data_IF_349202146148
#
_entry.id   IF_349202146148
#
_cell.length_a   1.000
_cell.length_b   1.000
_cell.length_c   1.000
_cell.angle_alpha   90.00
_cell.angle_beta   90.00
_cell.angle_gamma   90.00
#
_symmetry.space_group_name_H-M   'P 1'
#
loop_
_entity.id
_entity.type
_entity.pdbx_description
1 polymer ?
#
# COMPACT_ATOMS: atom_id res chain seq x y z
N UNK A 1 -64.91 43.37 -65.88
CA UNK A 1 -64.31 42.97 -66.56
C UNK A 1 -62.89 43.76 -66.83
N UNK A 2 -61.84 43.42 -65.71
CA UNK A 2 -60.47 43.91 -65.38
C UNK A 2 -59.47 43.25 -65.63
N UNK A 3 -58.00 43.59 -66.58
CA UNK A 3 -57.41 43.06 -66.52
C UNK A 3 -56.83 42.30 -65.47
N UNK A 4 -55.92 41.10 -65.56
CA UNK A 4 -54.66 40.23 -64.43
C UNK A 4 -53.64 40.96 -64.65
N UNK A 5 -52.88 41.24 -63.75
CA UNK A 5 -51.29 41.86 -63.48
C UNK A 5 -50.87 40.66 -62.76
N UNK A 6 -49.68 40.46 -63.40
CA UNK A 6 -48.76 39.24 -62.76
C UNK A 6 -48.24 39.86 -61.19
N UNK A 7 -48.51 39.03 -60.19
CA UNK A 7 -47.68 39.06 -58.96
C UNK A 7 -45.97 38.10 -59.57
N UNK A 8 -45.22 38.65 -58.18
CA UNK A 8 -43.46 37.90 -58.89
C UNK A 8 -43.42 36.67 -57.60
N UNK A 9 -42.29 35.82 -57.67
CA UNK A 9 -42.23 35.17 -56.76
C UNK A 9 -41.95 35.18 -55.61
N UNK A 10 -42.32 34.63 -54.65
CA UNK A 10 -41.60 34.97 -52.96
C UNK A 10 -40.45 33.99 -52.77
N UNK A 11 -39.47 34.40 -52.82
CA UNK A 11 -38.10 34.10 -52.43
C UNK A 11 -38.78 33.44 -50.95
N UNK A 12 -38.63 32.20 -50.59
CA UNK A 12 -38.68 31.54 -49.22
C UNK A 12 -37.39 31.69 -48.67
N UNK A 13 -36.73 32.40 -47.73
CA UNK A 13 -35.46 32.17 -46.81
C UNK A 13 -35.58 31.25 -46.31
N UNK A 14 -35.51 29.94 -46.51
CA UNK A 14 -35.02 28.68 -45.69
C UNK A 14 -34.26 29.12 -44.46
N UNK A 15 -34.42 29.43 -43.20
CA UNK A 15 -33.48 29.47 -42.24
C UNK A 15 -33.30 28.35 -41.95
N UNK A 16 -31.64 28.03 -42.01
CA UNK A 16 -31.21 26.82 -41.42
C UNK A 16 -30.45 26.56 -40.46
N UNK A 17 -31.34 26.41 -39.74
CA UNK A 17 -30.83 26.47 -37.85
C UNK A 17 -29.84 25.04 -37.64
N UNK A 18 -29.05 25.79 -37.88
CA UNK A 18 -27.50 24.14 -37.69
C UNK A 18 -27.34 24.47 -36.23
N UNK A 19 -28.06 23.79 -35.77
CA UNK A 19 -27.88 23.10 -34.29
C UNK A 19 -26.47 22.63 -34.53
N UNK A 20 -25.44 23.51 -33.95
CA UNK A 20 -24.22 22.61 -33.70
C UNK A 20 -24.14 21.84 -32.51
N UNK A 21 -24.60 20.80 -32.48
CA UNK A 21 -24.06 19.35 -31.69
C UNK A 21 -22.42 19.31 -31.64
N UNK A 22 -22.09 20.40 -31.07
CA UNK A 22 -20.81 20.07 -30.56
C UNK A 22 -20.43 18.35 -29.73
N UNK A 23 -20.69 17.43 -30.47
CA UNK A 23 -20.09 16.59 -29.76
C UNK A 23 -18.95 16.34 -29.48
N UNK A 24 -18.27 17.15 -28.49
CA UNK A 24 -16.83 17.02 -28.31
C UNK A 24 -16.79 15.97 -28.05
N UNK A 25 -16.22 14.80 -29.39
CA UNK A 25 -15.55 13.36 -28.78
C UNK A 25 -14.53 13.96 -28.16
N UNK A 26 -14.60 13.71 -26.68
CA UNK A 26 -13.92 13.68 -25.52
C UNK A 26 -13.21 11.84 -26.38
N UNK A 27 -11.78 12.15 -26.90
CA UNK A 27 -11.28 10.80 -27.02
C UNK A 27 -10.77 10.57 -25.80
N UNK A 28 -11.71 9.50 -25.59
CA UNK A 28 -11.76 8.73 -23.70
C UNK A 28 -10.37 7.27 -24.27
N UNK A 29 -9.60 8.05 -24.03
CA UNK A 29 -8.10 6.85 -23.76
C UNK A 29 -9.04 6.08 -22.69
N UNK A 30 -9.80 4.68 -23.14
CA UNK A 30 -9.36 3.92 -21.92
C UNK A 30 -7.89 4.07 -21.06
N UNK A 31 -8.33 5.10 -20.05
CA UNK A 31 -7.63 4.99 -19.03
C UNK A 31 -7.71 3.73 -18.19
N UNK A 32 -6.97 2.70 -18.24
CA UNK A 32 -7.31 1.11 -17.73
C UNK A 32 -7.27 1.85 -16.14
N UNK A 33 -8.07 1.47 -15.47
CA UNK A 33 -8.07 1.89 -13.72
C UNK A 33 -7.09 0.80 -13.13
N UNK A 34 -6.14 2.06 -12.52
CA UNK A 34 -4.81 1.06 -12.29
C UNK A 34 -5.41 0.08 -10.70
N UNK A 35 -4.67 -0.45 -9.81
CA UNK A 35 -5.14 -1.15 -9.24
C UNK A 35 -5.41 -1.19 -7.76
N UNK A 36 -4.61 0.36 -7.25
CA UNK A 36 -4.77 1.56 -6.45
C UNK A 36 -3.77 2.30 -6.96
N UNK A 37 -4.07 3.76 -5.88
CA UNK A 37 -3.39 5.14 -6.11
C UNK A 37 -2.43 5.15 -4.85
N UNK A 38 -2.64 4.39 -3.92
CA UNK A 38 -1.61 4.04 -2.71
C UNK A 38 -2.52 5.06 -1.41
N UNK A 39 -1.69 5.31 -0.84
CA UNK A 39 -2.08 6.11 0.34
C UNK A 39 -0.90 7.59 0.88
N UNK A 40 -1.56 8.39 1.38
CA UNK A 40 -0.48 9.73 2.05
C UNK A 40 -0.38 9.46 3.49
N UNK A 41 0.74 10.18 4.10
CA UNK A 41 0.56 10.41 5.50
C UNK A 41 0.24 11.53 5.93
N UNK A 42 -1.31 11.00 6.87
CA UNK A 42 -1.86 12.85 7.66
C UNK A 42 -1.32 12.73 8.63
N UNK A 43 -0.56 12.16 9.87
CA UNK A 43 -0.03 12.57 10.82
C UNK A 43 0.78 11.21 11.38
N UNK A 44 1.58 11.58 12.25
CA UNK A 44 2.76 11.09 12.81
C UNK A 44 2.81 11.17 13.98
N UNK A 45 3.14 9.84 14.74
CA UNK A 45 3.11 10.14 16.48
C UNK A 45 4.35 8.90 17.14
N UNK A 46 4.81 9.31 17.61
CA UNK A 46 5.60 8.58 18.38
C UNK A 46 5.21 8.32 20.41
N UNK A 47 5.83 7.14 20.22
CA UNK A 47 5.91 6.70 21.77
C UNK A 47 7.08 7.49 22.81
N UNK A 48 6.56 7.91 23.83
CA UNK A 48 7.83 8.31 24.62
C UNK A 48 8.98 7.62 24.90
N UNK A 49 9.35 6.56 24.16
CA UNK A 49 10.69 5.90 24.37
C UNK A 49 11.08 5.72 23.31
N UNK A 50 10.47 6.32 21.81
CA UNK A 50 10.81 6.62 20.53
C UNK A 50 11.04 5.00 19.79
N UNK A 51 10.68 4.10 20.91
CA UNK A 51 10.14 2.51 20.01
C UNK A 51 9.55 2.09 19.14
N UNK A 52 8.63 3.22 19.56
CA UNK A 52 7.48 3.00 18.19
C UNK A 52 7.10 4.22 17.78
N UNK A 53 5.93 4.54 16.39
CA UNK A 53 6.06 5.26 15.76
C UNK A 53 4.45 4.69 15.18
N UNK A 54 3.55 5.75 15.12
CA UNK A 54 1.79 5.64 14.98
C UNK A 54 1.91 6.37 13.75
N UNK A 55 1.73 5.82 12.88
CA UNK A 55 1.20 6.91 11.35
C UNK A 55 -0.21 6.80 10.84
N UNK A 56 -1.26 7.60 10.81
CA UNK A 56 -2.49 7.72 9.99
C UNK A 56 -2.23 8.01 8.86
N UNK A 57 -2.79 7.20 7.91
CA UNK A 57 -2.38 7.13 6.55
C UNK A 57 -3.81 7.31 5.73
N UNK A 58 -3.74 8.09 5.07
CA UNK A 58 -5.25 8.27 3.89
C UNK A 58 -5.26 7.66 2.76
N UNK A 59 -5.98 7.54 2.29
CA UNK A 59 -6.40 7.17 0.87
C UNK A 59 -6.29 7.88 -0.07
N UNK A 60 -5.20 7.95 -1.36
CA UNK A 60 -5.03 9.01 -2.35
C UNK A 60 -5.90 9.38 -3.39
N UNK A 61 -6.44 8.33 -3.65
CA UNK A 61 -7.49 8.15 -4.87
C UNK A 61 -8.51 6.66 -4.57
N UNK A 62 -9.73 6.29 -5.08
CA UNK A 62 -10.08 5.15 -5.08
C UNK A 62 -10.27 4.31 -6.44
N UNK A 63 -9.64 3.44 -6.42
CA UNK A 63 -10.51 2.33 -7.17
C UNK A 63 -10.90 1.48 -7.40
N UNK A 64 -11.48 1.63 -8.70
CA UNK A 64 -13.12 0.21 -8.70
C UNK A 64 -12.34 -1.03 -8.39
N UNK A 65 -10.75 -1.19 -9.04
CA UNK A 65 -10.20 -2.62 -8.88
C UNK A 65 -10.12 -3.80 -8.23
N UNK A 66 -10.64 -4.62 -7.82
CA UNK A 66 -10.53 -5.80 -7.00
C UNK A 66 -11.07 -5.16 -5.44
N UNK A 67 -12.69 -4.55 -5.83
CA UNK A 67 -13.17 -3.64 -4.86
C UNK A 67 -12.97 -2.75 -3.75
N UNK A 68 -13.42 -2.34 -3.10
CA UNK A 68 -13.38 -0.94 -2.25
C UNK A 68 -11.87 -1.10 -1.52
N UNK A 69 -11.50 -0.01 -1.97
CA UNK A 69 -10.25 0.54 -0.66
C UNK A 69 -10.63 1.15 0.10
N UNK A 70 -9.85 0.57 1.42
CA UNK A 70 -9.74 0.83 2.50
C UNK A 70 -9.71 2.85 3.09
N UNK A 71 -10.48 3.78 3.22
CA UNK A 71 -9.90 4.93 3.06
C UNK A 71 -8.68 5.70 4.47
N UNK A 72 -8.71 4.68 5.41
CA UNK A 72 -8.52 5.34 6.60
C UNK A 72 -7.29 4.07 7.22
N UNK A 73 -5.90 4.02 7.23
CA UNK A 73 -5.30 3.29 7.77
C UNK A 73 -4.54 3.47 8.74
N UNK A 74 -3.87 2.72 9.69
CA UNK A 74 -3.29 2.90 10.57
C UNK A 74 -1.96 1.99 10.55
N UNK A 75 -0.45 2.67 10.13
CA UNK A 75 0.63 1.93 10.74
C UNK A 75 1.43 2.01 11.74
N UNK A 76 1.76 0.53 12.55
CA UNK A 76 2.48 0.52 13.89
C UNK A 76 3.70 0.29 13.08
N UNK A 77 4.49 0.53 13.57
CA UNK A 77 6.44 0.47 13.57
C UNK A 77 6.51 0.42 15.03
N UNK A 78 6.84 -0.69 15.50
CA UNK A 78 7.48 -1.02 16.68
C UNK A 78 8.78 -1.98 16.84
N UNK A 79 9.48 -1.71 17.69
CA UNK A 79 10.82 -2.31 18.06
C UNK A 79 10.03 -3.27 19.44
N UNK A 80 10.04 -4.62 19.11
CA UNK A 80 9.26 -5.40 19.94
C UNK A 80 10.50 -5.91 21.10
N UNK A 81 11.93 -6.67 20.08
CA UNK A 81 12.81 -6.80 20.86
C UNK A 81 13.97 -5.97 20.30
N UNK A 82 15.45 -6.05 20.06
CA UNK A 82 16.47 -5.68 19.57
C UNK A 82 16.85 -5.94 18.28
N UNK A 83 16.52 -7.52 18.68
CA UNK A 83 16.37 -8.09 17.02
C UNK A 83 14.91 -8.04 16.32
N UNK A 84 14.23 -7.33 16.46
CA UNK A 84 12.51 -7.73 16.07
C UNK A 84 12.01 -6.55 15.69
N UNK A 85 11.64 -6.05 14.57
CA UNK A 85 10.99 -4.84 14.71
C UNK A 85 9.79 -5.26 13.69
N UNK A 86 8.48 -5.11 13.96
CA UNK A 86 7.05 -5.27 14.09
C UNK A 86 6.74 -4.06 12.90
N UNK A 87 5.77 -4.26 11.73
CA UNK A 87 5.08 -3.24 11.32
C UNK A 87 3.91 -3.62 11.03
N UNK A 88 3.02 -2.97 11.40
CA UNK A 88 1.19 -3.61 11.67
C UNK A 88 0.66 -2.44 10.57
N UNK A 89 -0.18 -3.10 9.64
CA UNK A 89 -1.01 -1.71 8.90
C UNK A 89 -2.10 -2.28 8.86
N UNK A 90 -3.50 -1.65 9.70
CA UNK A 90 -4.92 -2.03 9.96
C UNK A 90 -5.76 -0.83 9.53
N UNK A 91 -7.14 -1.39 9.14
CA UNK A 91 -7.61 -0.15 8.83
C UNK A 91 -8.50 0.55 10.36
N UNK A 92 -8.19 1.33 10.38
CA UNK A 92 -8.31 2.39 11.36
C UNK A 92 -9.77 2.44 11.92
N UNK A 93 -11.28 2.35 10.95
CA UNK A 93 -12.39 1.97 11.33
C UNK A 93 -12.97 0.73 11.74
N UNK A 94 -12.26 -0.34 11.17
CA UNK A 94 -12.69 -1.49 10.93
C UNK A 94 -11.85 -2.82 12.17
N UNK A 95 -12.26 -3.87 12.63
CA UNK A 95 -11.61 -4.78 12.96
C UNK A 95 -11.33 -6.11 11.95
N UNK A 96 -10.56 -6.11 11.30
CA UNK A 96 -10.24 -7.10 9.93
C UNK A 96 -9.26 -8.70 10.64
N UNK A 97 -9.71 -9.53 10.34
CA UNK A 97 -9.21 -10.86 10.85
C UNK A 97 -7.89 -10.80 10.89
N UNK A 98 -7.78 -11.09 11.84
CA UNK A 98 -6.48 -11.58 12.43
C UNK A 98 -5.82 -12.86 12.76
N UNK A 99 -5.29 -13.79 12.95
CA UNK A 99 -4.89 -14.78 13.51
C UNK A 99 -5.06 -15.05 15.13
N UNK A 100 -5.68 -15.74 15.57
CA UNK A 100 -6.07 -15.67 16.91
C UNK A 100 -5.19 -16.06 17.59
N UNK A 101 -4.81 -15.40 18.83
CA UNK A 101 -3.30 -15.29 20.03
C UNK A 101 -2.73 -16.60 20.62
N UNK A 102 -4.26 -16.96 20.61
CA UNK A 102 -4.50 -18.69 21.07
C UNK A 102 -3.49 -19.54 20.28
N UNK A 103 -4.19 -19.12 18.75
CA UNK A 103 -3.25 -20.06 17.74
C UNK A 103 -1.75 -19.93 17.36
N UNK A 104 -1.33 -18.53 17.50
CA UNK A 104 -0.29 -17.91 16.98
C UNK A 104 0.10 -17.06 19.03
N UNK A 105 0.54 -17.29 19.61
CA UNK A 105 1.10 -16.53 20.90
C UNK A 105 1.83 -15.36 20.36
N UNK A 106 1.72 -13.63 19.75
CA UNK A 106 2.44 -12.94 19.91
C UNK A 106 2.55 -12.12 21.25
N UNK A 107 3.73 -12.15 21.53
CA UNK A 107 4.31 -11.08 23.15
C UNK A 107 4.45 -10.10 22.29
N UNK A 108 2.92 -9.27 23.02
CA UNK A 108 2.91 -7.44 22.76
C UNK A 108 3.08 -7.27 23.97
N UNK A 109 4.17 -6.51 24.62
CA UNK A 109 4.37 -5.86 26.23
C UNK A 109 3.11 -5.68 26.25
N UNK A 110 2.17 -5.86 27.11
CA UNK A 110 1.30 -5.64 28.20
C UNK A 110 1.17 -4.28 28.39
N UNK A 111 0.38 -3.48 28.07
CA UNK A 111 0.21 -1.85 28.53
C UNK A 111 0.32 -0.81 27.57
N UNK A 112 -0.48 -0.89 26.77
CA UNK A 112 -0.68 0.07 26.53
C UNK A 112 -1.81 1.05 27.83
N UNK A 113 -1.77 1.56 28.51
CA UNK A 113 -2.10 2.09 29.01
C UNK A 113 -2.77 3.41 28.52
N UNK A 114 -3.84 3.42 28.15
CA UNK A 114 -4.45 5.03 27.38
C UNK A 114 -4.18 5.53 28.89
N UNK A 115 -3.70 6.51 29.30
CA UNK A 115 -3.64 7.65 30.14
C UNK A 115 -4.35 9.07 29.13
N UNK A 116 -5.47 9.30 30.04
CA UNK A 116 -5.99 10.34 29.04
C UNK A 116 -4.72 11.49 29.96
N UNK A 117 -4.50 12.30 28.77
CA UNK A 117 -4.02 13.86 29.20
C UNK A 117 -4.39 14.87 28.21
N UNK A 118 -5.17 15.15 28.68
CA UNK A 118 -5.51 16.82 28.16
C UNK A 118 -4.28 17.62 28.18
N UNK A 119 -3.19 17.90 26.78
CA UNK A 119 -2.06 19.06 26.94
C UNK A 119 -2.57 19.56 25.46
N UNK A 120 -3.14 20.66 25.57
CA UNK A 120 -3.68 22.21 24.81
C UNK A 120 -2.22 22.15 24.44
N UNK A 121 -1.01 22.08 23.47
CA UNK A 121 -0.11 23.23 22.61
C UNK A 121 -0.66 23.84 21.83
N UNK A 122 -0.36 24.92 21.98
CA UNK A 122 -0.39 26.00 21.45
C UNK A 122 -0.24 26.18 19.77
N UNK A 123 -0.18 26.87 18.29
CA UNK A 123 -0.01 26.87 17.65
C UNK A 123 1.43 27.82 17.08
N UNK A 124 2.44 27.80 17.08
CA UNK A 124 3.61 28.58 16.72
C UNK A 124 5.18 27.55 16.73
N UNK A 125 5.80 27.50 16.20
CA UNK A 125 6.88 27.10 15.35
C UNK A 125 7.53 26.75 14.24
N UNK A 126 7.68 27.86 13.35
CA UNK A 126 7.94 27.40 11.74
C UNK A 126 9.34 27.50 11.62
N UNK A 127 10.08 26.16 11.42
CA UNK A 127 11.21 25.87 11.28
C UNK A 127 11.60 24.30 10.41
N UNK A 128 11.24 24.53 9.50
CA UNK A 128 11.79 23.38 8.29
C UNK A 128 13.15 22.95 9.09
N UNK A 129 12.73 21.40 9.80
CA UNK A 129 13.73 20.31 10.02
C UNK A 129 13.52 19.20 9.09
N UNK A 130 14.08 18.90 8.38
CA UNK A 130 14.23 17.58 7.40
C UNK A 130 14.23 16.27 8.64
N UNK A 131 13.03 15.52 8.71
CA UNK A 131 13.97 13.57 9.39
C UNK A 131 13.86 13.82 10.55
N UNK A 132 12.80 13.01 11.09
CA UNK A 132 12.93 12.34 12.06
C UNK A 132 11.35 11.23 12.28
N UNK A 133 11.20 10.90 11.37
CA UNK A 133 10.24 9.65 10.89
C UNK A 133 10.89 8.47 11.24
N UNK A 134 11.39 7.67 12.06
CA UNK A 134 12.38 7.42 12.55
C UNK A 134 12.25 6.34 13.65
N UNK A 135 12.23 5.02 13.57
CA UNK A 135 12.24 4.39 14.47
C UNK A 135 13.57 3.18 14.90
N UNK A 136 14.26 3.78 16.46
CA UNK A 136 15.58 3.46 16.84
C UNK A 136 15.77 3.16 17.83
N UNK A 137 16.56 2.38 18.45
CA UNK A 137 16.57 2.16 20.05
C UNK A 137 18.27 1.57 20.02
N UNK A 138 19.10 2.22 20.67
CA UNK A 138 20.65 2.25 20.65
C UNK A 138 20.80 0.65 20.68
N UNK A 139 20.12 0.26 21.25
CA UNK A 139 20.48 -1.65 21.43
C UNK A 139 20.05 -2.26 19.79
N UNK A 140 19.33 -1.60 19.19
CA UNK A 140 18.91 -2.52 17.91
C UNK A 140 19.78 -1.90 16.88
N UNK A 141 19.81 -2.90 15.92
CA UNK A 141 20.29 -2.66 14.78
C UNK A 141 19.87 -2.28 13.83
N UNK A 142 18.09 -2.69 13.95
CA UNK A 142 17.24 -1.94 13.07
C UNK A 142 16.91 -0.83 13.49
N UNK A 143 16.75 -0.38 12.33
CA UNK A 143 16.32 0.83 12.14
C UNK A 143 14.72 1.22 11.10
N UNK A 144 14.06 1.29 11.17
CA UNK A 144 12.77 1.88 10.65
C UNK A 144 12.45 3.45 10.14
N UNK A 145 12.38 3.41 8.80
CA UNK A 145 12.45 5.35 8.68
C UNK A 145 10.72 5.21 7.58
N UNK A 146 10.02 6.11 7.87
CA UNK A 146 8.51 6.27 7.00
C UNK A 146 9.28 7.38 6.10
N UNK A 147 8.88 7.39 4.74
CA UNK A 147 9.21 8.39 4.05
C UNK A 147 7.70 8.85 3.35
N UNK A 148 6.93 10.17 3.86
CA UNK A 148 6.43 11.40 3.73
C UNK A 148 6.12 11.57 2.34
N UNK A 149 6.71 10.91 1.16
CA UNK A 149 6.16 10.82 -0.43
C UNK A 149 4.64 10.79 -0.41
N UNK A 150 4.16 10.86 -1.95
CA UNK A 150 2.93 10.78 -1.95
C UNK A 150 2.77 10.12 -3.69
N UNK A 151 2.76 8.66 -3.47
CA UNK A 151 2.22 7.51 -2.40
C UNK A 151 3.36 7.66 -1.07
N UNK A 152 2.59 7.15 -0.12
CA UNK A 152 3.88 7.04 1.25
C UNK A 152 4.51 5.70 0.80
N UNK A 153 6.03 5.57 1.30
CA UNK A 153 6.39 4.29 1.67
C UNK A 153 7.68 3.90 2.88
N UNK A 154 8.22 3.12 3.17
CA UNK A 154 9.10 2.50 4.14
C UNK A 154 9.88 1.73 4.28
N UNK A 155 11.32 1.98 4.76
CA UNK A 155 12.89 1.63 4.93
C UNK A 155 12.88 1.15 6.08
N UNK A 156 12.98 -0.44 6.10
CA UNK A 156 14.10 -0.99 7.05
C UNK A 156 15.48 -1.46 6.66
N UNK A 157 16.54 -0.62 7.46
CA UNK A 157 17.83 -0.81 7.37
C UNK A 157 18.56 -1.37 8.44
N UNK A 158 20.05 -1.97 8.65
CA UNK A 158 20.84 -2.09 9.30
C UNK A 158 21.25 -1.13 9.88
N UNK A 159 22.08 -0.32 11.07
CA UNK A 159 22.61 0.98 11.38
C UNK A 159 23.97 0.50 11.01
N UNK A 160 24.42 -0.60 11.64
CA UNK A 160 25.68 -0.78 11.42
C UNK A 160 26.58 -0.75 10.21
N UNK A 161 25.82 -1.21 9.03
CA UNK A 161 26.24 -1.30 7.99
C UNK A 161 25.54 -0.60 6.81
N UNK A 162 24.28 0.07 7.30
CA UNK A 162 23.67 0.84 6.19
C UNK A 162 22.61 0.11 5.40
N UNK A 163 23.28 -1.36 5.46
CA UNK A 163 22.46 -2.42 4.15
C UNK A 163 20.54 -2.03 4.83
N UNK A 164 19.98 -1.82 3.36
CA UNK A 164 19.05 -2.05 3.24
C UNK A 164 18.28 -3.34 3.33
N UNK A 165 17.01 -3.52 3.80
CA UNK A 165 17.05 -5.67 4.28
C UNK A 165 14.94 -5.47 3.94
N UNK A 166 14.36 -4.24 3.76
CA UNK A 166 13.34 -4.14 3.14
C UNK A 166 12.84 -2.89 3.01
N UNK A 167 12.28 -2.10 1.43
CA UNK A 167 12.78 -0.79 0.89
C UNK A 167 10.98 -1.01 0.38
N UNK A 168 10.14 -0.61 0.75
CA UNK A 168 8.24 -0.69 0.29
C UNK A 168 8.42 1.41 0.29
N UNK A 169 9.39 1.88 -0.69
CA UNK A 169 9.47 2.99 -1.58
C UNK A 169 8.57 3.44 -2.50
N UNK A 170 7.55 4.18 -2.44
CA UNK A 170 6.35 4.02 -3.92
C UNK A 170 7.47 4.73 -5.10
N UNK A 171 7.43 4.21 -6.29
CA UNK A 171 7.57 4.98 -7.46
C UNK A 171 6.67 5.26 -7.86
N UNK A 172 6.54 6.77 -8.68
CA UNK A 172 5.18 7.28 -8.87
C UNK A 172 5.05 6.68 -10.58
N UNK A 173 6.24 5.93 -10.99
CA UNK A 173 6.21 5.35 -12.50
C UNK A 173 5.77 3.90 -12.58
N UNK A 174 5.50 2.85 -11.53
CA UNK A 174 5.39 2.15 -11.22
C UNK A 174 4.28 1.36 -10.22
N UNK A 175 2.94 1.84 -10.36
CA UNK A 175 1.72 1.64 -9.54
C UNK A 175 1.83 -0.16 -9.24
N UNK A 176 2.60 -0.94 -9.12
CA UNK A 176 2.96 -2.14 -8.51
C UNK A 176 3.90 -2.00 -7.08
N UNK A 177 4.27 -0.57 -7.10
CA UNK A 177 4.93 -0.34 -6.00
C UNK A 177 4.42 -0.35 -4.98
N UNK A 178 3.37 0.84 -5.17
CA UNK A 178 2.33 0.83 -3.87
C UNK A 178 1.81 0.11 -3.10
N UNK A 179 2.04 0.65 -1.84
CA UNK A 179 0.60 -0.41 -0.87
C UNK A 179 -0.95 0.13 -1.47
N UNK A 180 -1.10 -1.10 -1.65
CA UNK A 180 -2.78 -1.16 -2.15
C UNK A 180 -3.53 -1.69 -0.75
N UNK A 181 -4.62 -1.61 -0.15
CA UNK A 181 -5.15 -2.09 1.32
C UNK A 181 -7.17 -2.04 0.37
N UNK A 182 -7.72 -2.96 0.18
CA UNK A 182 -9.12 -2.88 -0.31
C UNK A 182 -9.39 -4.43 0.46
N UNK A 183 -10.44 -4.59 0.77
CA UNK A 183 -10.96 -5.61 1.53
C UNK A 183 -10.87 -7.14 0.93
N UNK A 184 -10.16 -7.34 -0.02
CA UNK A 184 -9.83 -8.34 -0.33
C UNK A 184 -8.74 -9.09 -1.26
N UNK A 185 -8.48 -7.55 -1.52
CA UNK A 185 -6.27 -7.39 -1.84
C UNK A 185 -6.03 -6.42 -1.26
N UNK A 186 -5.20 -6.88 -1.04
CA UNK A 186 -3.54 -6.55 -0.47
C UNK A 186 -1.91 -6.23 -0.98
N UNK A 187 -1.87 -5.13 -1.20
CA UNK A 187 -0.45 -5.26 -2.00
C UNK A 187 0.98 -4.71 -1.60
N UNK A 188 2.43 -5.73 -1.02
CA UNK A 188 2.81 -4.52 -0.42
C UNK A 188 4.06 -4.95 -0.80
N UNK A 189 4.97 -4.11 -1.77
CA UNK A 189 6.35 -4.38 -2.32
C UNK A 189 7.14 -4.01 -1.66
N UNK A 190 8.77 -4.77 -1.60
CA UNK A 190 9.93 -4.36 -1.35
C UNK A 190 10.67 -4.38 -2.48
N UNK A 191 11.74 -3.52 -2.93
CA UNK A 191 12.87 -3.76 -3.49
C UNK A 191 14.29 -4.50 -2.90
N UNK A 192 14.72 -5.13 -3.82
CA UNK A 192 15.70 -6.41 -3.30
C UNK A 192 16.75 -5.65 -4.15
N UNK A 193 18.15 -5.82 -4.32
CA UNK A 193 19.34 -5.60 -4.23
C UNK A 193 19.73 -6.84 -5.51
N UNK A 194 19.36 -6.79 -6.64
CA UNK A 194 19.56 -8.70 -7.64
C UNK A 194 20.61 -9.06 -7.17
N UNK A 195 21.98 -8.31 -6.98
CA UNK A 195 23.32 -8.98 -7.18
C UNK A 195 23.42 -9.93 -5.57
N UNK A 196 23.14 -9.19 -4.47
CA UNK A 196 23.42 -9.48 -3.12
C UNK A 196 22.25 -10.48 -2.20
N UNK A 197 21.08 -10.22 -3.35
CA UNK A 197 19.72 -10.43 -2.40
C UNK A 197 19.65 -12.47 -2.72
N UNK A 198 19.61 -13.47 -1.62
CA UNK A 198 19.41 -14.84 -1.50
C UNK A 198 18.14 -14.62 -0.97
N UNK A 199 17.14 -14.97 -1.55
CA UNK A 199 15.40 -15.77 -0.99
C UNK A 199 15.46 -16.89 -0.72
N UNK A 200 14.99 -17.62 0.44
CA UNK A 200 14.69 -18.93 0.58
C UNK A 200 13.14 -19.27 1.42
N UNK A 201 12.81 -19.95 1.98
CA UNK A 201 11.33 -20.57 2.14
C UNK A 201 10.35 -20.01 1.31
N UNK A 202 9.32 -19.02 1.35
CA UNK A 202 7.71 -18.68 1.10
C UNK A 202 7.25 -20.93 0.72
N UNK A 203 7.36 -21.35 1.69
CA UNK A 203 6.70 -22.66 1.33
C UNK A 203 5.01 -22.92 1.59
N UNK A 204 4.87 -23.58 1.07
CA UNK A 204 5.26 -24.83 0.46
C UNK A 204 5.15 -25.29 -1.23
N UNK A 205 6.14 -25.01 -1.35
CA UNK A 205 6.51 -25.79 -2.91
C UNK A 205 7.66 -26.77 -3.08
N UNK A 206 7.46 -27.64 -3.95
CA UNK A 206 8.94 -28.38 -3.98
C UNK A 206 9.60 -27.47 -5.41
N UNK A 207 10.11 -27.31 -5.22
CA UNK A 207 11.37 -26.59 -6.11
C UNK A 207 12.53 -27.07 -6.91
N UNK A 208 13.68 -27.01 -7.92
CA UNK A 208 14.34 -27.84 -8.20
C UNK A 208 15.70 -27.44 -7.66
N UNK A 209 15.34 -25.97 -6.60
CA UNK A 209 16.55 -25.34 -5.98
C UNK A 209 16.13 -25.04 -4.75
N UNK A 210 17.40 -25.36 -4.00
CA UNK A 210 16.55 -24.39 -2.49
C UNK A 210 17.17 -22.71 -2.22
N UNK A 211 17.46 -21.62 -3.01
CA UNK A 211 17.55 -20.83 -3.39
C UNK A 211 16.42 -20.28 -4.66
N UNK A 212 15.62 -19.49 -4.43
CA UNK A 212 14.14 -19.01 -4.92
C UNK A 212 15.24 -18.50 -6.27
N UNK A 213 14.66 -19.28 -7.17
CA UNK A 213 14.94 -18.49 -8.52
C UNK A 213 14.18 -17.23 -8.99
N UNK A 214 14.59 -15.40 -9.42
CA UNK A 214 13.87 -14.67 -9.84
C UNK A 214 12.70 -14.89 -11.16
N UNK A 215 11.91 -14.02 -10.99
CA UNK A 215 11.06 -13.88 -11.67
C UNK A 215 9.97 -14.88 -11.85
N UNK A 216 9.10 -15.73 -10.52
CA UNK A 216 8.53 -16.45 -10.55
C UNK A 216 7.02 -16.30 -9.43
N UNK A 217 5.90 -16.74 -9.37
CA UNK A 217 5.04 -16.74 -8.41
C UNK A 217 5.17 -17.60 -7.82
N UNK A 218 5.19 -17.83 -6.12
CA UNK A 218 4.48 -18.76 -5.06
C UNK A 218 3.18 -18.14 -4.53
N UNK A 219 2.46 -19.00 -5.20
CA UNK A 219 0.95 -19.26 -4.74
C UNK A 219 1.01 -19.72 -2.87
N UNK A 220 0.55 -19.22 -1.92
CA UNK A 220 0.20 -20.22 -0.39
C UNK A 220 -1.28 -19.96 -0.50
N UNK A 221 -1.44 -21.14 -0.43
CA UNK A 221 -2.42 -21.96 -0.23
C UNK A 221 -2.87 -22.96 -0.06
N UNK A 222 -3.08 -23.81 1.27
CA UNK A 222 -3.16 -25.24 1.49
C UNK A 222 -3.82 -25.90 0.60
N UNK A 223 -3.19 -26.93 0.15
CA UNK A 223 -4.04 -27.63 -1.49
C UNK A 223 -3.73 -29.09 -0.80
N UNK A 224 -4.62 -30.53 -1.66
CA UNK A 224 -4.12 -31.44 -1.61
C UNK A 224 -3.57 -31.68 -2.85
N UNK A 225 -2.08 -31.31 -3.09
CA UNK A 225 -1.49 -31.73 -4.21
C UNK A 225 -0.53 -32.77 -4.15
N UNK A 226 -0.02 -33.70 -4.55
CA UNK A 226 1.15 -34.37 -4.80
C UNK A 226 2.22 -33.47 -4.91
N UNK A 227 3.45 -33.44 -4.34
CA UNK A 227 4.56 -32.85 -3.84
C UNK A 227 5.78 -32.86 -4.92
N UNK A 228 5.39 -34.55 -5.95
CA UNK A 228 6.12 -34.56 -7.01
C UNK A 228 5.26 -33.24 -7.93
N UNK A 229 4.59 -32.52 -8.07
CA UNK A 229 4.30 -31.31 -8.76
C UNK A 229 5.08 -30.11 -8.65
N UNK A 230 6.21 -29.40 -9.51
CA UNK A 230 6.68 -29.20 -9.46
C UNK A 230 5.93 -27.51 -9.69
N UNK A 231 6.45 -26.54 -8.20
CA UNK A 231 5.59 -25.13 -8.82
C UNK A 231 4.38 -24.52 -8.58
N UNK A 232 3.97 -25.85 -7.73
CA UNK A 232 2.49 -25.16 -7.02
C UNK A 232 2.37 -25.05 -5.82
N UNK A 233 0.98 -24.77 -5.34
CA UNK A 233 1.16 -24.67 -4.10
C UNK A 233 0.64 -25.86 -3.25
N UNK A 234 0.89 -26.30 -2.35
CA UNK A 234 0.80 -27.49 -1.61
C UNK A 234 0.37 -27.84 -0.01
N UNK A 235 0.41 -28.37 0.70
CA UNK A 235 -0.21 -28.86 1.63
C UNK A 235 -0.23 -27.63 2.98
N UNK A 236 1.10 -27.00 3.03
CA UNK A 236 1.15 -25.66 4.15
C UNK A 236 1.36 -24.60 2.93
N UNK A 237 1.05 -23.74 4.31
CA UNK A 237 1.58 -21.82 4.32
C UNK A 237 2.53 -21.29 5.26
N UNK A 238 3.50 -21.37 5.48
CA UNK A 238 4.85 -21.08 6.44
C UNK A 238 6.16 -20.81 6.30
N UNK A 239 6.03 -19.77 6.80
CA UNK A 239 7.63 -19.06 6.99
C UNK A 239 7.99 -19.19 8.42
N UNK A 240 8.78 -19.85 9.09
CA UNK A 240 10.22 -20.11 9.94
C UNK A 240 10.59 -21.41 10.13
N UNK A 241 11.62 -21.21 10.90
CA UNK A 241 12.19 -22.47 11.31
C UNK A 241 11.06 -22.95 12.15
N UNK A 242 11.19 -24.09 12.52
CA UNK A 242 10.01 -24.95 13.86
C UNK A 242 11.21 -24.35 15.08
N UNK A 243 10.63 -23.54 15.89
CA UNK A 243 10.98 -22.93 17.33
C UNK A 243 11.28 -24.72 17.68
N UNK A 244 12.54 -24.62 18.07
CA UNK A 244 13.67 -25.51 18.39
C UNK A 244 13.41 -25.44 19.76
N UNK A 245 12.58 -26.68 20.68
CA UNK A 245 12.74 -26.14 22.15
C UNK A 245 13.94 -26.70 22.76
#
# INVERSE_FOLDING_TARGET
MGRKRPQPPLHFHHLLLAFLFCCSFSNAKNEEDLVGYGYRVRSVSFDPSGNSLTAHLDLIKPSPVFGPDVRNLILVASLETNDRLRIRITDSEHQRWEIPREILPRYTQLHLRVLPQNHSISPEDDHNSPENNIVCDPKSDLVFTLRRTTPFGFIVSRRSTGDILFDASSDASEAGTFLVFKDQYLQVSSALPILRSSLYGLGEHTKKTFKLAQNQTLTLWNTDIHSSNLDVNLYGSCNGPHPTV
#
